data_IF_034708726142
#
_entry.id   IF_034708726142
#
_cell.length_a   1.000
_cell.length_b   1.000
_cell.length_c   1.000
_cell.angle_alpha   90.00
_cell.angle_beta   90.00
_cell.angle_gamma   90.00
#
_symmetry.space_group_name_H-M   'P 1'
#
loop_
_entity.id
_entity.type
_entity.pdbx_description
1 polymer ?
#
# COMPACT_ATOMS: atom_id res chain seq x y z
N UNK A 1 15.74 2.70 -2.11
CA UNK A 1 14.99 3.34 -3.29
C UNK A 1 13.67 2.75 -2.90
N UNK A 2 12.56 3.55 -2.93
CA UNK A 2 11.52 3.57 -2.89
C UNK A 2 10.94 3.91 -4.15
N UNK A 3 9.93 2.61 -4.73
CA UNK A 3 8.87 2.50 -5.91
C UNK A 3 7.55 2.52 -5.46
N UNK A 4 6.75 3.61 -5.90
CA UNK A 4 5.03 3.63 -6.14
C UNK A 4 4.41 3.49 -7.30
N UNK A 5 3.80 1.79 -7.06
CA UNK A 5 3.24 1.67 -8.56
C UNK A 5 1.74 2.07 -8.27
N UNK A 6 0.81 2.68 -9.21
CA UNK A 6 -0.53 2.87 -8.93
C UNK A 6 -1.12 2.60 -10.71
N UNK A 7 -2.38 2.30 -10.39
CA UNK A 7 -3.40 1.45 -11.04
C UNK A 7 -4.97 1.45 -10.78
N UNK A 8 -5.93 1.47 -12.24
CA UNK A 8 -7.22 1.12 -11.58
C UNK A 8 -7.62 -0.48 -11.38
N UNK A 9 -8.48 -0.86 -10.79
CA UNK A 9 -8.73 -2.03 -11.02
C UNK A 9 -8.28 -3.22 -11.93
N UNK A 10 -7.73 -4.04 -11.63
CA UNK A 10 -7.44 -5.52 -12.59
C UNK A 10 -6.76 -5.05 -13.95
N UNK A 11 -5.74 -3.97 -13.40
CA UNK A 11 -4.65 -3.31 -14.49
C UNK A 11 -3.76 -3.72 -14.29
N UNK A 12 -3.16 -4.37 -13.63
CA UNK A 12 -1.80 -5.38 -13.82
C UNK A 12 -0.64 -4.94 -12.98
N UNK A 13 -1.21 -4.09 -12.23
CA UNK A 13 -0.22 -3.17 -11.22
C UNK A 13 0.25 -4.59 -9.80
N UNK A 14 -0.44 -5.18 -9.77
CA UNK A 14 0.41 -6.58 -8.36
C UNK A 14 1.56 -7.19 -9.18
N UNK A 15 1.05 -7.69 -10.13
CA UNK A 15 1.74 -8.16 -11.08
C UNK A 15 3.12 -7.80 -11.56
N UNK A 16 2.91 -6.24 -12.08
CA UNK A 16 3.81 -5.65 -12.19
C UNK A 16 5.20 -5.40 -10.76
N UNK A 17 4.12 -5.24 -9.71
CA UNK A 17 5.21 -4.74 -8.51
C UNK A 17 5.69 -5.99 -8.15
N UNK A 18 5.05 -7.10 -8.25
CA UNK A 18 6.11 -8.53 -7.75
C UNK A 18 6.93 -8.29 -8.86
N UNK A 19 6.89 -8.43 -9.63
CA UNK A 19 8.00 -8.76 -11.00
C UNK A 19 9.33 -7.34 -10.88
N UNK A 20 8.65 -6.53 -10.50
CA UNK A 20 9.56 -5.69 -10.51
C UNK A 20 10.49 -5.85 -9.60
N UNK A 21 10.09 -6.50 -7.73
CA UNK A 21 10.46 -6.55 -6.72
C UNK A 21 11.95 -7.99 -7.02
N UNK A 22 10.85 -8.87 -7.57
CA UNK A 22 11.96 -9.80 -8.35
C UNK A 22 13.11 -9.33 -8.86
N UNK A 23 13.17 -8.49 -9.89
CA UNK A 23 14.17 -8.03 -10.57
C UNK A 23 15.06 -7.60 -9.48
N UNK A 24 14.81 -6.84 -8.35
CA UNK A 24 15.51 -6.04 -7.38
C UNK A 24 16.71 -6.85 -6.80
N UNK A 25 16.33 -8.56 -7.01
CA UNK A 25 17.31 -9.62 -6.14
C UNK A 25 17.73 -9.86 -7.24
N UNK A 26 19.29 -10.00 -7.50
CA UNK A 26 20.10 -10.56 -8.74
C UNK A 26 20.31 -11.93 -7.77
N UNK A 27 20.57 -13.16 -8.66
CA UNK A 27 20.95 -14.50 -8.43
C UNK A 27 22.15 -14.88 -7.22
N UNK A 28 22.73 -13.63 -7.48
CA UNK A 28 24.18 -13.60 -6.48
C UNK A 28 23.99 -13.05 -5.39
N UNK A 29 23.30 -12.34 -5.45
CA UNK A 29 22.71 -12.03 -3.82
C UNK A 29 22.07 -12.89 -2.70
N UNK A 30 21.38 -14.26 -3.65
CA UNK A 30 20.62 -15.34 -2.86
C UNK A 30 21.72 -16.14 -1.98
N UNK A 31 22.02 -14.88 -0.85
CA UNK A 31 22.51 -15.66 -0.05
C UNK A 31 21.08 -16.02 0.81
N UNK A 32 20.89 -17.03 1.75
CA UNK A 32 20.09 -17.83 2.94
C UNK A 32 19.91 -16.59 3.75
N UNK A 33 20.22 -15.62 3.56
CA UNK A 33 20.85 -14.27 4.74
C UNK A 33 20.49 -13.35 4.51
N UNK A 34 20.51 -12.70 2.67
CA UNK A 34 20.79 -11.57 1.97
C UNK A 34 19.81 -11.86 1.37
N UNK A 35 18.42 -10.48 1.55
CA UNK A 35 17.39 -10.04 0.68
C UNK A 35 16.09 -11.61 0.44
N UNK A 36 15.66 -11.23 1.87
CA UNK A 36 14.30 -11.62 2.22
C UNK A 36 13.85 -10.46 1.23
N UNK A 37 13.22 -11.23 0.52
CA UNK A 37 11.45 -10.56 -0.18
C UNK A 37 10.31 -11.06 0.79
N UNK A 38 9.95 -9.39 1.16
CA UNK A 38 8.74 -9.31 2.09
C UNK A 38 8.05 -8.42 1.32
N UNK A 39 6.17 -9.23 1.63
CA UNK A 39 5.38 -9.16 0.67
C UNK A 39 4.09 -9.03 2.12
N UNK A 40 3.87 -7.69 1.99
CA UNK A 40 2.76 -6.87 3.18
C UNK A 40 1.31 -7.05 2.51
N UNK A 41 0.53 -8.16 2.90
CA UNK A 41 -0.69 -8.16 3.03
C UNK A 41 -1.32 -7.44 3.58
N UNK A 42 -2.19 -6.46 3.02
CA UNK A 42 -3.38 -5.18 3.72
C UNK A 42 -4.51 -6.00 3.68
N UNK A 43 -4.76 -6.89 2.70
CA UNK A 43 -6.46 -6.99 2.82
C UNK A 43 -6.56 -8.02 3.82
N UNK A 44 -8.19 -7.54 4.61
CA UNK A 44 -8.73 -8.34 5.75
C UNK A 44 -9.29 -9.38 4.95
N UNK A 45 -9.34 -10.73 5.89
CA UNK A 45 -10.40 -11.87 5.31
C UNK A 45 -12.03 -11.59 5.28
N UNK A 46 -12.62 -11.19 4.80
CA UNK A 46 -13.79 -10.97 4.74
C UNK A 46 -14.20 -11.87 3.97
N UNK A 47 -15.33 -12.85 4.74
CA UNK A 47 -16.18 -14.04 3.55
C UNK A 47 -15.73 -15.31 3.75
N UNK A 48 -16.32 -16.13 3.48
CA UNK A 48 -15.31 -17.65 3.37
C UNK A 48 -14.73 -17.36 1.99
N UNK A 49 -14.91 -17.01 0.77
CA UNK A 49 -14.22 -17.29 0.07
C UNK A 49 -12.92 -16.48 -0.38
N UNK A 50 -12.95 -15.34 0.90
CA UNK A 50 -11.74 -14.20 1.04
C UNK A 50 -10.52 -15.37 1.50
N UNK A 51 -10.81 -16.48 2.33
CA UNK A 51 -9.92 -16.93 2.71
C UNK A 51 -9.34 -18.03 1.64
N UNK A 52 -9.98 -18.49 1.09
CA UNK A 52 -9.55 -19.22 -0.35
C UNK A 52 -8.77 -18.56 -1.16
N UNK A 53 -9.17 -17.45 -1.74
CA UNK A 53 -8.43 -16.83 -2.42
C UNK A 53 -7.25 -16.30 -2.08
N UNK A 54 -7.31 -15.75 -0.42
CA UNK A 54 -5.99 -15.31 0.15
C UNK A 54 -4.71 -16.39 0.40
N UNK A 55 -5.10 -18.21 0.59
CA UNK A 55 -4.24 -19.36 0.68
C UNK A 55 -3.75 -19.52 -0.81
N UNK A 56 -4.74 -19.10 -1.61
CA UNK A 56 -3.69 -19.82 -3.04
C UNK A 56 -3.11 -18.67 -3.28
N UNK A 57 -3.51 -17.20 -3.34
CA UNK A 57 -2.27 -16.07 -3.25
C UNK A 57 -1.01 -16.23 -2.54
N UNK A 58 -0.77 -16.72 -1.09
CA UNK A 58 -0.07 -17.41 -0.51
C UNK A 58 1.09 -18.31 -1.13
N UNK A 59 0.38 -19.37 -1.08
CA UNK A 59 1.28 -20.28 -1.88
C UNK A 59 1.73 -19.67 -3.60
N UNK A 60 1.18 -19.50 -4.50
CA UNK A 60 1.32 -18.42 -5.64
C UNK A 60 2.60 -17.90 -4.96
N UNK A 61 2.79 -16.89 -4.01
CA UNK A 61 3.87 -16.04 -3.82
C UNK A 61 5.10 -17.17 -3.08
N UNK A 62 4.79 -17.85 -2.26
CA UNK A 62 5.91 -18.86 -1.97
C UNK A 62 6.92 -19.48 -2.74
N UNK A 63 6.19 -19.62 -4.03
CA UNK A 63 6.83 -20.17 -5.38
C UNK A 63 7.59 -18.99 -6.24
N UNK A 64 7.60 -18.03 -5.59
CA UNK A 64 8.59 -16.96 -6.07
C UNK A 64 9.24 -16.20 -4.65
N UNK A 65 9.46 -16.99 -4.27
CA UNK A 65 10.21 -16.78 -2.66
C UNK A 65 9.86 -15.64 -1.85
N UNK A 66 8.69 -15.49 -1.94
CA UNK A 66 8.28 -14.52 -1.41
C UNK A 66 7.80 -14.90 0.53
N UNK A 67 8.20 -13.80 1.49
CA UNK A 67 7.98 -14.37 2.79
C UNK A 67 6.58 -13.21 3.01
N UNK A 68 5.51 -13.84 3.05
CA UNK A 68 4.10 -12.79 3.64
C UNK A 68 3.68 -12.41 4.99
N UNK A 69 3.77 -11.45 5.21
CA UNK A 69 3.15 -11.21 6.52
C UNK A 69 1.64 -10.08 6.56
N UNK A 70 0.86 -10.54 7.23
CA UNK A 70 -0.23 -10.29 7.05
C UNK A 70 -0.45 -9.18 8.05
N UNK A 71 -0.64 -7.89 7.63
CA UNK A 71 -0.64 -6.25 8.74
C UNK A 71 -2.03 -5.53 7.69
N UNK A 72 -2.85 -5.66 8.80
CA UNK A 72 -3.69 -4.84 8.51
C UNK A 72 -3.83 -3.23 8.67
N UNK A 73 -3.35 -2.82 9.78
CA UNK A 73 -3.19 -1.48 10.08
C UNK A 73 -1.82 -1.39 11.39
N UNK A 74 -1.64 -0.49 11.47
CA UNK A 74 -0.48 -0.23 12.62
C UNK A 74 1.05 -0.60 11.78
N UNK A 75 1.68 -0.47 10.53
CA UNK A 75 2.95 -0.61 9.83
C UNK A 75 3.93 0.07 10.79
N UNK A 76 3.53 0.87 11.28
CA UNK A 76 4.69 1.77 12.37
C UNK A 76 5.21 0.46 13.50
N UNK A 77 4.19 -0.51 13.91
CA UNK A 77 4.38 -1.49 14.84
C UNK A 77 5.48 -2.67 14.27
N UNK A 78 5.53 -3.21 12.57
CA UNK A 78 6.23 -4.03 12.03
C UNK A 78 7.61 -3.43 11.94
N UNK A 79 8.24 -5.00 11.80
CA UNK A 79 9.52 -5.41 12.20
C UNK A 79 9.80 -6.54 10.75
N UNK A 80 10.71 -5.83 9.51
CA UNK A 80 10.95 -6.61 8.52
C UNK A 80 12.72 -6.68 8.84
N UNK A 81 12.99 -7.67 8.34
CA UNK A 81 14.57 -8.23 8.59
C UNK A 81 15.56 -6.92 7.44
N UNK A 82 16.35 -6.84 8.40
CA UNK A 82 17.14 -5.22 7.63
C UNK A 82 17.91 -5.69 6.37
N UNK A 83 17.66 -4.96 5.09
CA UNK A 83 18.13 -4.63 3.86
C UNK A 83 17.12 -5.69 3.17
N UNK A 84 15.46 -5.96 3.34
CA UNK A 84 14.58 -6.69 2.70
C UNK A 84 13.96 -5.96 1.47
N UNK A 85 14.07 -6.59 0.19
CA UNK A 85 13.08 -6.28 -0.44
C UNK A 85 11.51 -6.50 -0.32
N UNK A 86 11.14 -5.04 0.08
CA UNK A 86 9.38 -4.90 0.71
C UNK A 86 8.41 -4.74 -0.19
N UNK A 87 7.49 -5.56 -1.12
CA UNK A 87 6.56 -5.56 -1.64
C UNK A 87 5.13 -5.20 -0.35
N UNK A 88 4.25 -3.99 -0.45
CA UNK A 88 3.30 -3.45 0.30
C UNK A 88 1.87 -3.60 -0.60
N UNK A 89 1.33 -4.65 -0.17
CA UNK A 89 -0.10 -4.30 -1.34
C UNK A 89 -1.29 -4.48 -0.66
N UNK A 90 -2.40 -3.78 -0.20
CA UNK A 90 -1.80 -2.43 -0.97
C UNK A 90 -2.77 -1.42 -0.06
N UNK A 91 -2.21 0.05 -0.56
CA UNK A 91 -2.16 1.06 0.61
C UNK A 91 -3.72 1.17 0.28
N UNK A 92 -4.64 1.70 -0.53
CA UNK A 92 -5.93 1.11 -0.43
C UNK A 92 -6.72 0.46 0.64
N UNK A 93 -6.53 -0.99 1.10
CA UNK A 93 -6.89 -1.52 1.86
C UNK A 93 -6.23 -0.90 3.13
N UNK A 94 -4.58 -0.81 3.35
CA UNK A 94 -4.13 0.01 4.72
C UNK A 94 -4.75 1.33 4.74
N UNK A 95 -5.32 2.16 3.82
CA UNK A 95 -5.81 3.42 4.80
C UNK A 95 -7.31 3.07 4.73
N UNK A 96 -8.40 2.46 4.24
CA UNK A 96 -9.59 2.09 4.26
C UNK A 96 -9.40 1.23 6.02
N UNK A 97 -8.37 0.54 6.39
CA UNK A 97 -8.58 -0.75 7.44
C UNK A 97 -7.71 0.55 8.44
N UNK A 98 -7.01 1.39 8.43
CA UNK A 98 -7.00 2.48 9.57
C UNK A 98 -7.79 3.11 9.94
N UNK A 99 -8.66 4.20 8.73
CA UNK A 99 -9.97 4.74 8.70
C UNK A 99 -11.33 4.06 9.91
N UNK A 100 -11.13 2.59 9.00
CA UNK A 100 -12.60 2.22 9.73
C UNK A 100 -12.08 1.20 11.50
N UNK A 101 -10.71 1.50 11.60
CA UNK A 101 -10.39 0.82 12.60
C UNK A 101 -10.82 1.19 14.28
N UNK A 102 -11.35 0.64 15.42
CA UNK A 102 -12.25 1.01 16.09
C UNK A 102 -11.63 2.20 17.02
N UNK A 103 -9.93 2.62 16.95
CA UNK A 103 -9.21 3.45 17.80
C UNK A 103 -9.53 4.61 17.13
N UNK A 104 -10.07 5.22 15.75
CA UNK A 104 -10.58 6.20 14.58
C UNK A 104 -11.70 6.87 14.79
N UNK A 105 -12.68 5.77 16.03
CA UNK A 105 -13.83 6.28 16.08
C UNK A 105 -14.14 7.21 17.02
N UNK A 106 -13.67 7.55 17.86
CA UNK A 106 -13.14 8.86 18.82
C UNK A 106 -13.69 10.27 17.66
N UNK A 107 -12.05 10.45 16.64
CA UNK A 107 -12.40 11.42 15.82
C UNK A 107 -13.51 11.73 15.30
N UNK A 108 -14.24 10.94 15.15
CA UNK A 108 -15.54 11.33 14.33
C UNK A 108 -16.59 12.35 14.79
N UNK A 109 -16.80 12.21 16.14
CA UNK A 109 -17.30 13.39 16.63
C UNK A 109 -17.33 14.75 16.52
N UNK A 110 -16.66 15.15 15.66
CA UNK A 110 -16.24 16.89 15.36
C UNK A 110 -17.21 16.84 14.54
N UNK A 111 -18.44 18.23 14.82
CA UNK A 111 -18.95 18.31 13.25
C UNK A 111 -18.24 19.13 12.04
N UNK A 112 -18.72 18.65 10.85
CA UNK A 112 -18.22 19.40 9.90
C UNK A 112 -17.86 20.67 9.92
N UNK A 113 -16.65 21.22 10.12
CA UNK A 113 -16.14 22.42 9.76
C UNK A 113 -15.87 22.39 7.79
N UNK A 114 -17.08 22.38 7.02
CA UNK A 114 -16.41 23.09 5.85
C UNK A 114 -15.71 24.07 5.48
N UNK A 115 -14.78 24.09 5.68
CA UNK A 115 -13.53 25.66 5.63
C UNK A 115 -12.90 25.21 3.87
N UNK A 116 -13.14 26.27 3.43
CA UNK A 116 -12.64 26.90 2.08
C UNK A 116 -10.77 26.86 2.43
N UNK A 117 -10.06 26.26 2.04
CA UNK A 117 -8.60 26.74 1.22
C UNK A 117 -7.77 27.12 2.20
N UNK A 118 -7.77 26.10 3.57
CA UNK A 118 -6.42 26.02 4.49
C UNK A 118 -5.53 25.15 4.64
N UNK A 119 -4.46 24.95 4.28
CA UNK A 119 -4.15 23.95 4.61
C UNK A 119 -3.94 22.88 5.74
N UNK A 120 -4.85 22.23 5.83
CA UNK A 120 -5.00 21.24 7.00
C UNK A 120 -3.89 20.53 7.58
N UNK A 121 -3.39 20.26 8.60
CA UNK A 121 -2.56 19.20 9.56
C UNK A 121 -3.12 17.74 8.51
N UNK A 122 -2.19 16.41 8.49
CA UNK A 122 -2.93 15.08 8.38
C UNK A 122 -3.86 14.95 9.07
N UNK A 123 -5.00 14.19 8.39
CA UNK A 123 -5.60 13.38 9.80
C UNK A 123 -4.99 12.31 10.06
N UNK A 124 -5.53 11.78 10.95
CA UNK A 124 -5.04 10.29 12.31
C UNK A 124 -4.54 9.60 11.01
N UNK A 125 -5.43 9.41 10.26
CA UNK A 125 -5.12 8.03 8.96
C UNK A 125 -4.29 8.25 8.29
N UNK A 126 -4.24 9.60 7.62
CA UNK A 126 -3.04 9.93 6.56
C UNK A 126 -1.56 9.65 7.68
N UNK A 127 -1.36 10.52 8.46
CA UNK A 127 -0.94 10.66 9.42
C UNK A 127 -0.60 8.95 9.68
N UNK A 128 -0.77 7.92 10.47
CA UNK A 128 -0.45 6.66 10.43
C UNK A 128 0.36 5.67 9.52
N UNK A 129 -0.57 5.90 8.48
CA UNK A 129 0.08 5.15 7.28
C UNK A 129 0.96 5.79 6.85
N UNK A 130 1.54 7.11 6.69
CA UNK A 130 2.91 7.63 6.31
C UNK A 130 3.92 7.82 7.20
N UNK A 131 3.84 7.41 8.83
CA UNK A 131 4.51 7.29 9.91
C UNK A 131 5.26 5.69 9.37
N UNK A 132 4.28 4.64 9.05
CA UNK A 132 4.14 3.25 8.81
C UNK A 132 5.19 3.38 7.91
N UNK A 133 5.07 3.42 6.53
CA UNK A 133 5.91 3.94 5.41
C UNK A 133 7.31 4.07 5.69
N UNK A 134 7.23 5.55 6.97
CA UNK A 134 8.45 6.00 7.10
C UNK A 134 9.75 4.70 7.92
N UNK A 135 8.54 4.12 8.57
CA UNK A 135 9.48 3.14 9.19
C UNK A 135 9.57 1.85 8.48
N UNK A 136 9.24 1.77 7.51
CA UNK A 136 9.59 0.49 6.48
C UNK A 136 10.43 0.89 5.81
N UNK A 137 10.59 2.55 5.47
CA UNK A 137 12.18 2.76 4.54
C UNK A 137 12.88 2.61 5.10
N UNK A 138 13.19 3.07 7.13
CA UNK A 138 14.29 2.70 7.70
C UNK A 138 14.79 1.52 7.67
N UNK A 139 14.25 0.39 7.47
CA UNK A 139 14.33 -1.02 7.88
C UNK A 139 15.16 -1.69 6.12
N UNK A 140 14.32 -1.43 5.24
CA UNK A 140 14.44 -1.99 4.01
C UNK A 140 15.39 -1.66 2.83
N UNK A 141 16.01 -2.24 2.30
CA UNK A 141 16.94 -1.42 0.90
C UNK A 141 15.94 -1.44 -0.02
N UNK A 142 14.90 -1.90 -0.50
CA UNK A 142 13.38 -1.66 -1.45
C UNK A 142 12.77 -1.58 -1.09
N UNK A 143 11.71 -0.60 -1.27
CA UNK A 143 10.49 -0.73 -1.05
C UNK A 143 9.42 -0.34 -2.04
N UNK A 144 8.58 -1.12 -2.32
CA UNK A 144 7.32 -1.16 -3.68
C UNK A 144 6.01 -0.96 -2.71
N UNK A 145 5.28 -0.27 -3.02
CA UNK A 145 4.18 0.19 -2.81
C UNK A 145 3.06 -0.17 -3.93
N UNK A 146 1.48 -0.50 -3.63
CA UNK A 146 0.66 -0.88 -5.03
C UNK A 146 -0.37 -0.19 -3.96
N UNK A 147 -0.75 0.83 -5.12
CA UNK A 147 -2.03 1.70 -4.86
C UNK A 147 -3.40 1.52 -5.84
N UNK A 148 -4.03 1.78 -5.48
CA UNK A 148 -5.26 2.09 -6.51
C UNK A 148 -5.59 3.79 -6.94
N UNK A 149 -5.91 3.77 -8.54
CA UNK A 149 -6.39 4.90 -9.20
C UNK A 149 -7.53 4.32 -9.06
N UNK A 150 -8.78 4.83 -8.25
CA UNK A 150 -9.95 4.92 -8.10
C UNK A 150 -11.24 6.48 -7.93
N UNK A 151 -10.29 7.68 -8.61
CA UNK A 151 -10.69 8.55 -8.44
C UNK A 151 -11.42 9.20 -10.17
N UNK A 152 -10.83 8.67 -11.05
CA UNK A 152 -11.84 9.27 -12.29
C UNK A 152 -13.00 8.29 -12.84
N UNK A 153 -13.75 7.70 -12.11
CA UNK A 153 -14.63 6.73 -12.51
C UNK A 153 -16.06 7.66 -12.81
N UNK A 154 -16.17 8.92 -12.25
CA UNK A 154 -17.28 9.74 -12.36
C UNK A 154 -18.20 9.79 -11.28
N UNK A 155 -18.15 8.88 -10.95
CA UNK A 155 -19.31 8.53 -9.68
C UNK A 155 -19.66 9.70 -8.27
N UNK A 156 -20.70 9.65 -8.53
CA UNK A 156 -20.85 10.26 -7.15
C UNK A 156 -21.66 9.42 -6.22
N UNK A 157 -20.43 9.79 -4.55
CA UNK A 157 -20.52 8.72 -3.68
C UNK A 157 -20.80 9.11 -2.48
N UNK A 158 -21.04 8.07 -1.57
CA UNK A 158 -21.45 8.68 0.23
C UNK A 158 -20.29 9.52 0.37
N UNK A 159 -21.14 10.30 1.71
CA UNK A 159 -19.81 10.76 2.49
C UNK A 159 -18.53 10.13 3.19
N UNK A 160 -18.95 8.55 3.73
CA UNK A 160 -17.84 7.95 3.82
C UNK A 160 -17.13 7.38 2.73
N UNK A 161 -17.16 6.96 1.93
CA UNK A 161 -16.86 6.86 0.62
C UNK A 161 -16.00 7.91 -0.05
N UNK A 162 -15.95 9.25 -0.08
CA UNK A 162 -15.86 10.39 0.00
C UNK A 162 -15.14 10.80 0.33
N UNK A 163 -14.63 10.32 1.74
CA UNK A 163 -14.13 10.69 3.60
C UNK A 163 -12.74 9.61 2.76
N UNK A 164 -13.22 8.22 2.93
CA UNK A 164 -11.61 7.38 2.43
C UNK A 164 -11.00 7.97 0.75
N UNK A 165 -11.72 7.99 0.00
CA UNK A 165 -11.57 8.92 -1.21
C UNK A 165 -9.97 9.65 -1.11
N UNK A 166 -10.85 11.32 -0.10
CA UNK A 166 -9.67 12.35 0.10
C UNK A 166 -8.46 11.40 0.82
N UNK A 167 -8.55 11.02 1.71
CA UNK A 167 -7.22 10.38 2.73
C UNK A 167 -6.53 9.39 1.70
N UNK A 168 -6.93 8.43 0.89
CA UNK A 168 -6.63 7.85 0.01
C UNK A 168 -5.50 8.91 -0.92
N UNK A 169 -6.49 9.99 -1.58
CA UNK A 169 -5.19 10.81 -2.85
C UNK A 169 -4.40 11.49 -1.87
N UNK A 170 -4.89 12.03 -0.56
CA UNK A 170 -3.76 12.48 0.55
C UNK A 170 -2.33 11.72 0.34
N UNK A 171 -2.53 10.60 0.82
CA UNK A 171 -1.66 9.64 1.22
C UNK A 171 -0.83 9.35 -0.05
N UNK A 172 -1.37 9.00 -1.46
CA UNK A 172 -1.14 8.71 -2.68
C UNK A 172 0.07 9.44 -3.40
N UNK A 173 -0.81 11.08 -3.05
CA UNK A 173 0.00 12.53 -3.57
C UNK A 173 1.52 12.25 -2.53
N UNK A 174 1.08 12.20 -1.35
CA UNK A 174 2.61 12.51 -0.67
C UNK A 174 3.54 11.10 -1.08
N UNK A 175 3.04 10.33 -1.17
CA UNK A 175 4.01 9.06 -1.64
C UNK A 175 4.40 9.16 -3.09
N UNK A 176 3.87 9.68 -3.94
CA UNK A 176 4.37 10.37 -5.13
C UNK A 176 5.10 11.21 -4.97
N UNK A 177 4.88 12.15 -4.24
CA UNK A 177 6.09 13.43 -4.28
C UNK A 177 7.53 12.87 -3.59
N UNK A 178 7.30 11.55 -2.83
CA UNK A 178 8.90 11.02 -2.03
C UNK A 178 9.59 9.78 -2.94
N UNK A 179 8.95 9.21 -3.72
CA UNK A 179 8.65 8.39 -4.35
C UNK A 179 10.50 8.56 -5.30
N UNK A 180 11.18 7.54 -4.96
CA UNK A 180 12.22 7.74 -6.51
C UNK A 180 11.58 7.14 -7.76
N UNK A 181 10.13 6.40 -7.78
CA UNK A 181 9.71 5.79 -8.66
C UNK A 181 8.09 6.46 -9.01
N UNK A 182 7.70 6.42 -9.69
CA UNK A 182 6.23 6.46 -9.72
C UNK A 182 5.74 5.58 -10.98
N UNK A 183 5.28 4.93 -11.18
CA UNK A 183 4.29 3.70 -12.15
C UNK A 183 2.96 3.79 -12.51
N UNK A 184 2.64 3.96 -13.13
CA UNK A 184 0.99 3.48 -14.00
C UNK A 184 1.60 3.17 -14.41
N UNK A 185 0.08 1.67 -13.59
CA UNK A 185 -0.14 0.42 -14.38
C UNK A 185 -1.05 0.40 -15.52
N UNK A 186 -1.75 0.77 -16.64
CA UNK A 186 -3.00 0.34 -17.60
C UNK A 186 -2.86 -0.46 -18.48
N UNK A 187 -3.46 -1.69 -18.24
CA UNK A 187 -3.94 -2.74 -19.27
C UNK A 187 -2.80 -3.61 -19.73
N UNK A 188 -1.99 -3.93 -17.85
CA UNK A 188 -0.86 -4.69 -17.98
C UNK A 188 0.73 -3.87 -18.66
N UNK A 189 0.62 -2.58 -19.20
CA UNK A 189 1.19 -1.96 -19.87
C UNK A 189 1.87 -1.25 -18.50
N UNK A 190 3.05 -0.90 -18.18
CA UNK A 190 3.57 -0.27 -17.49
C UNK A 190 3.80 1.67 -17.83
N UNK A 191 3.84 2.84 -17.16
CA UNK A 191 3.85 3.74 -17.46
C UNK A 191 4.55 4.50 -16.49
N UNK A 192 5.79 4.87 -16.61
CA UNK A 192 6.93 5.71 -15.82
C UNK A 192 6.28 7.43 -16.13
N UNK A 193 6.27 7.56 -14.79
CA UNK A 193 6.11 8.66 -14.15
C UNK A 193 6.90 10.01 -14.09
N UNK A 194 7.49 8.77 -13.03
CA UNK A 194 8.83 9.80 -12.24
C UNK A 194 9.84 8.84 -12.21
#
# INVERSE_FOLDING_TARGET
MFTLVIGGSASGKSEYAERHVLSLSTPEKISPQSGNRIYIATMQPFGGDARARIARHHAMRRDRGFVTIERYTDLSGLKVPEGSNVLLEDMGNLVANEMFSKKNVADEMLPDKIHSGETHAPSGTVTAALTGVDHLLLQCAHLTIVTNEVFSDGKIYEKETLHYLRELAAVNRTLAARADHVVEVVCGIPNRLK
#
